data_IF_849164930421
#
_entry.id   IF_849164930421
#
_cell.length_a   1.000
_cell.length_b   1.000
_cell.length_c   1.000
_cell.angle_alpha   90.00
_cell.angle_beta   90.00
_cell.angle_gamma   90.00
#
_symmetry.space_group_name_H-M   'P 1'
#
loop_
_entity.id
_entity.type
_entity.pdbx_description
1 polymer ?
#
# COMPACT_ATOMS: atom_id res chain seq x y z
N UNK A 1 12.12 6.17 20.89
CA UNK A 1 11.48 7.48 21.78
C UNK A 1 9.88 7.03 22.43
N UNK A 2 9.40 7.88 22.97
CA UNK A 2 8.13 7.52 23.84
C UNK A 2 7.53 7.89 21.96
N UNK A 3 6.70 7.43 21.66
CA UNK A 3 5.94 7.72 20.36
C UNK A 3 4.51 8.44 21.13
N UNK A 4 4.17 9.66 20.57
CA UNK A 4 2.66 10.34 21.14
C UNK A 4 1.09 9.39 20.95
N UNK A 5 1.11 8.71 20.54
CA UNK A 5 0.06 8.12 20.34
C UNK A 5 -0.32 6.94 21.16
N UNK A 6 -1.14 7.10 22.53
CA UNK A 6 -1.39 6.03 23.63
C UNK A 6 -2.51 4.99 23.54
N UNK A 7 -3.43 5.82 23.19
CA UNK A 7 -4.58 4.48 22.53
C UNK A 7 -4.78 4.79 20.61
N UNK A 8 -4.75 3.39 20.36
CA UNK A 8 -5.10 3.22 19.09
C UNK A 8 -5.55 2.41 18.33
N UNK A 9 -6.82 3.28 17.63
CA UNK A 9 -8.11 2.13 17.13
C UNK A 9 -7.22 1.66 16.08
N UNK A 10 -7.21 0.63 15.44
CA UNK A 10 -6.97 -0.34 14.24
C UNK A 10 -8.82 -1.20 13.56
N UNK A 11 -8.70 -0.10 12.33
CA UNK A 11 -10.21 -0.29 11.88
C UNK A 11 -9.57 -2.11 10.64
N UNK A 12 -9.69 -2.51 10.81
CA UNK A 12 -9.60 -4.14 9.75
C UNK A 12 -8.49 -5.04 10.49
N UNK A 13 -8.80 -6.43 10.60
CA UNK A 13 -8.00 -7.09 11.32
C UNK A 13 -7.93 -7.77 10.05
N UNK A 14 -6.94 -7.75 9.09
CA UNK A 14 -5.76 -7.93 8.59
C UNK A 14 -4.47 -8.17 8.28
N UNK A 15 -3.39 -8.49 7.37
CA UNK A 15 -1.92 -8.13 7.29
C UNK A 15 -2.11 -7.38 7.73
N UNK A 16 -2.63 -6.19 7.22
CA UNK A 16 -1.67 -4.73 7.75
C UNK A 16 -1.99 -4.47 9.31
N UNK A 17 -3.53 -4.05 9.17
CA UNK A 17 -4.28 -3.93 10.47
C UNK A 17 -3.84 -5.28 11.48
N UNK A 18 -3.51 -6.14 12.04
CA UNK A 18 -2.87 -7.19 12.65
C UNK A 18 -1.78 -6.97 13.25
N UNK A 19 -0.98 -6.39 11.96
CA UNK A 19 0.59 -5.85 12.03
C UNK A 19 1.20 -4.45 12.58
N UNK A 20 0.46 -3.76 12.59
CA UNK A 20 0.53 -2.50 13.02
C UNK A 20 -0.31 -2.88 14.40
N UNK A 21 -1.37 -3.41 14.73
CA UNK A 21 -1.67 -3.70 16.16
C UNK A 21 -0.41 -4.22 17.10
N UNK A 22 0.11 -5.29 15.62
CA UNK A 22 1.31 -6.22 16.96
C UNK A 22 2.31 -4.91 17.49
N UNK A 23 3.03 -4.53 16.21
CA UNK A 23 4.10 -3.61 16.69
C UNK A 23 3.60 -2.12 17.51
N UNK A 24 2.28 -2.05 17.30
CA UNK A 24 2.19 -0.90 18.31
C UNK A 24 2.46 -1.05 19.42
N UNK A 25 1.64 -2.42 19.91
CA UNK A 25 1.95 -3.27 21.45
C UNK A 25 3.04 -3.23 21.72
N UNK A 26 4.12 -3.67 21.24
CA UNK A 26 5.55 -3.62 21.40
C UNK A 26 6.23 -1.98 21.69
N UNK A 27 5.84 -1.27 21.53
CA UNK A 27 6.28 0.23 22.04
C UNK A 27 5.46 1.08 22.82
N UNK A 28 4.24 0.18 23.50
CA UNK A 28 3.58 0.57 24.39
C UNK A 28 2.41 0.75 24.54
N UNK A 29 2.12 1.04 22.78
CA UNK A 29 0.75 1.50 22.68
C UNK A 29 -0.55 0.63 23.34
N UNK A 30 -1.55 1.27 23.99
CA UNK A 30 -2.94 0.69 24.20
C UNK A 30 -3.36 0.29 22.92
N UNK A 31 -4.01 -0.79 22.08
CA UNK A 31 -4.31 -1.11 21.18
C UNK A 31 -5.67 -1.84 20.75
N UNK A 32 -7.01 -1.11 20.27
CA UNK A 32 -8.00 -1.91 20.11
C UNK A 32 -8.22 -1.77 18.46
N UNK A 33 -8.47 -3.67 18.50
CA UNK A 33 -8.39 -3.87 17.11
C UNK A 33 -9.70 -3.49 16.62
N UNK A 34 -10.60 -3.22 15.81
CA UNK A 34 -11.74 -3.46 15.05
C UNK A 34 -12.46 -4.05 14.08
N UNK A 35 -12.90 -5.41 13.67
CA UNK A 35 -13.35 -6.40 12.88
C UNK A 35 -15.06 -6.56 12.78
N UNK A 36 -15.68 -6.62 11.19
CA UNK A 36 -16.97 -6.72 11.70
C UNK A 36 -17.24 -8.28 11.48
N UNK A 37 -15.89 -9.18 11.35
CA UNK A 37 -16.22 -10.69 11.47
C UNK A 37 -16.09 -11.33 13.08
N UNK A 38 -16.99 -11.66 13.38
CA UNK A 38 -16.82 -12.26 15.04
C UNK A 38 -15.21 -13.14 14.60
N UNK A 39 -15.38 -14.20 13.89
CA UNK A 39 -14.49 -15.20 13.86
C UNK A 39 -12.93 -14.33 13.57
N UNK A 40 -12.86 -13.10 12.49
CA UNK A 40 -11.33 -12.29 12.65
C UNK A 40 -11.25 -11.95 13.76
N UNK A 41 -11.83 -11.63 14.67
CA UNK A 41 -12.04 -10.45 15.80
C UNK A 41 -11.43 -11.89 17.08
N UNK A 42 -12.17 -13.31 17.15
CA UNK A 42 -11.51 -14.45 17.76
C UNK A 42 -10.29 -14.53 17.67
N UNK A 43 -9.64 -14.97 16.33
CA UNK A 43 -8.95 -15.04 15.50
C UNK A 43 -7.69 -13.74 16.36
N UNK A 44 -7.69 -12.29 16.05
CA UNK A 44 -6.90 -11.72 16.64
C UNK A 44 -6.82 -11.90 18.37
N UNK A 45 -7.93 -11.67 18.64
CA UNK A 45 -7.68 -12.23 20.47
C UNK A 45 -7.02 -13.22 20.53
N UNK A 46 -6.73 -14.57 20.22
CA UNK A 46 -5.96 -15.08 20.47
C UNK A 46 -4.65 -14.92 19.66
N UNK A 47 -4.34 -14.36 19.13
CA UNK A 47 -3.17 -13.62 19.36
C UNK A 47 -2.42 -12.34 20.10
N UNK A 48 -3.25 -12.55 21.39
CA UNK A 48 -3.40 -11.37 22.40
C UNK A 48 -3.81 -10.07 21.55
N UNK A 49 -4.22 -10.11 20.99
CA UNK A 49 -4.82 -8.50 20.60
C UNK A 49 -6.33 -8.16 21.18
N UNK A 50 -6.73 -6.83 21.69
CA UNK A 50 -7.71 -6.54 21.88
C UNK A 50 -8.47 -6.26 20.95
N UNK A 51 -9.61 -6.69 20.36
CA UNK A 51 -10.46 -6.76 19.48
C UNK A 51 -12.04 -6.77 19.50
N UNK A 52 -12.88 -6.25 19.03
CA UNK A 52 -14.17 -6.13 19.11
C UNK A 52 -14.67 -5.99 17.93
N UNK A 53 -15.94 -6.41 17.84
CA UNK A 53 -17.14 -6.09 16.59
C UNK A 53 -17.63 -4.28 16.55
N UNK A 54 -17.65 -3.86 18.20
CA UNK A 54 -18.38 -2.81 18.03
C UNK A 54 -17.50 -1.87 17.81
N UNK A 55 -17.74 -1.21 16.61
CA UNK A 55 -17.11 0.30 16.39
C UNK A 55 -16.99 1.46 16.83
N UNK A 56 -17.79 1.78 17.81
CA UNK A 56 -17.97 2.88 18.88
C UNK A 56 -16.90 2.65 19.98
N UNK A 57 -16.71 1.40 20.37
CA UNK A 57 -15.91 0.89 21.61
C UNK A 57 -14.33 0.92 20.91
N UNK A 58 -14.11 0.56 19.62
CA UNK A 58 -13.19 0.79 19.00
C UNK A 58 -12.44 2.22 18.87
N UNK A 59 -12.90 2.82 19.11
CA UNK A 59 -12.20 4.32 18.62
C UNK A 59 -12.84 4.90 19.99
N UNK A 60 -13.45 4.69 20.71
CA UNK A 60 -13.78 5.41 21.74
C UNK A 60 -12.03 5.61 22.54
N UNK A 61 -12.05 7.08 22.59
CA UNK A 61 -11.08 8.03 23.53
C UNK A 61 -9.36 7.71 22.21
N UNK A 62 -9.41 7.00 21.37
CA UNK A 62 -8.32 6.59 20.70
C UNK A 62 -7.70 8.24 20.10
N UNK A 63 -6.83 8.71 20.45
CA UNK A 63 -5.73 9.54 19.48
C UNK A 63 -4.98 9.61 18.14
N UNK A 64 -5.34 8.03 18.10
CA UNK A 64 -4.74 7.47 16.50
C UNK A 64 -6.03 6.49 16.03
N UNK A 65 -6.23 6.96 14.84
CA UNK A 65 -7.01 5.60 14.30
C UNK A 65 -6.55 5.48 12.79
N UNK A 66 -6.14 4.05 12.79
CA UNK A 66 -5.89 3.41 11.63
C UNK A 66 -6.73 2.64 10.45
N UNK A 67 -7.47 3.56 9.16
CA UNK A 67 -7.86 2.71 8.52
C UNK A 67 -7.22 1.38 7.83
N UNK A 68 -7.29 -0.43 7.76
CA UNK A 68 -6.90 -1.11 7.50
C UNK A 68 -7.57 -1.99 7.00
N UNK A 69 -8.93 -0.86 6.08
CA UNK A 69 -9.98 -1.41 5.01
C UNK A 69 -9.16 -0.82 3.80
N UNK A 70 -10.08 -1.85 2.77
CA UNK A 70 -10.36 -1.12 1.06
C UNK A 70 -10.75 0.33 1.55
N UNK A 71 -10.20 1.04 0.50
CA UNK A 71 -10.54 2.39 0.31
C UNK A 71 -12.13 2.77 0.00
N UNK A 72 -12.89 1.91 -0.84
CA UNK A 72 -14.52 1.59 -1.09
C UNK A 72 -15.28 1.50 0.33
N UNK A 73 -14.39 0.93 1.58
CA UNK A 73 -14.94 0.90 3.16
C UNK A 73 -14.52 1.87 3.66
N UNK A 74 -13.60 3.11 3.56
CA UNK A 74 -13.68 3.90 4.80
C UNK A 74 -14.72 5.23 4.30
N UNK A 75 -15.16 4.96 3.46
CA UNK A 75 -16.70 5.81 3.27
C UNK A 75 -17.26 5.81 4.32
N UNK A 76 -17.76 4.48 4.04
CA UNK A 76 -18.98 3.80 5.05
C UNK A 76 -18.24 4.03 6.74
N UNK A 77 -16.90 3.98 6.99
CA UNK A 77 -16.93 3.40 8.34
C UNK A 77 -16.12 5.26 8.84
N UNK A 78 -16.00 5.79 8.35
CA UNK A 78 -15.82 7.42 8.49
C UNK A 78 -16.89 8.18 8.74
N UNK A 79 -18.07 8.10 7.95
CA UNK A 79 -19.65 8.41 8.42
C UNK A 79 -19.88 7.95 9.65
N UNK A 80 -19.96 6.62 9.78
CA UNK A 80 -19.87 5.91 11.27
C UNK A 80 -18.98 6.70 12.99
N UNK A 81 -17.87 6.71 11.79
CA UNK A 81 -17.18 7.02 13.73
C UNK A 81 -16.89 8.88 13.55
N UNK A 82 -16.89 9.61 12.86
CA UNK A 82 -16.62 10.62 13.01
C UNK A 82 -16.91 11.76 14.05
N UNK A 83 -18.46 11.12 14.50
CA UNK A 83 -18.84 11.82 15.86
C UNK A 83 -18.91 11.78 17.19
N UNK A 84 -18.12 10.10 17.12
CA UNK A 84 -17.25 9.28 18.21
C UNK A 84 -15.79 9.65 18.24
N UNK A 85 -14.97 10.51 17.28
CA UNK A 85 -14.53 10.87 17.58
C UNK A 85 -13.74 11.75 18.46
N UNK A 86 -12.39 11.47 19.24
CA UNK A 86 -12.38 12.71 19.97
C UNK A 86 -11.39 13.63 18.65
N UNK A 87 -12.29 14.84 19.08
CA UNK A 87 -11.46 16.46 18.40
C UNK A 87 -10.01 16.85 18.06
N UNK A 88 -9.33 15.87 18.90
CA UNK A 88 -7.60 15.67 18.94
C UNK A 88 -6.81 13.96 17.84
N UNK A 89 -8.60 13.34 17.66
CA UNK A 89 -7.65 12.04 16.90
C UNK A 89 -7.31 12.17 15.70
N UNK A 90 -6.02 11.90 15.88
CA UNK A 90 -5.56 12.07 14.14
C UNK A 90 -6.05 10.99 13.48
N UNK A 91 -6.43 10.66 12.52
CA UNK A 91 -7.23 9.28 11.56
C UNK A 91 -6.11 9.51 10.34
N UNK A 92 -5.35 8.03 9.92
CA UNK A 92 -4.60 7.71 8.86
C UNK A 92 -5.04 6.08 8.34
N UNK A 93 -4.57 5.80 7.49
CA UNK A 93 -4.60 4.83 6.87
C UNK A 93 -3.50 3.90 6.31
N UNK A 94 -3.27 2.63 5.55
CA UNK A 94 -2.36 1.54 5.40
C UNK A 94 -2.01 1.58 3.70
N UNK A 95 -3.26 2.03 3.12
CA UNK A 95 -3.35 1.66 1.44
C UNK A 95 -2.66 2.10 0.63
N UNK A 96 -2.43 1.38 -0.30
CA UNK A 96 -2.01 1.38 -1.59
C UNK A 96 -1.99 2.89 -2.54
N UNK A 97 -2.72 3.31 -2.42
CA UNK A 97 -3.45 4.98 -2.85
C UNK A 97 -3.70 5.53 -1.83
N UNK A 98 -3.57 7.07 -2.48
CA UNK A 98 -3.68 8.13 -1.53
C UNK A 98 -5.20 9.08 -1.64
N UNK A 99 -5.02 9.50 -2.91
CA UNK A 99 -5.98 10.47 -3.60
C UNK A 99 -7.79 10.38 -2.77
N UNK A 100 -8.04 8.51 -3.23
CA UNK A 100 -9.12 8.34 -2.74
C UNK A 100 -9.07 8.42 -1.01
N UNK A 101 -8.59 8.15 -0.08
CA UNK A 101 -8.07 8.45 0.81
C UNK A 101 -8.31 9.49 1.77
N UNK A 102 -7.67 10.53 1.20
CA UNK A 102 -8.30 12.32 0.93
C UNK A 102 -9.47 12.53 0.72
N UNK A 103 -10.23 12.01 -0.57
CA UNK A 103 -11.61 12.26 -0.64
C UNK A 103 -12.17 12.26 0.18
N UNK A 104 -12.21 10.82 1.11
CA UNK A 104 -13.13 10.31 1.75
C UNK A 104 -12.72 11.40 3.25
N UNK A 105 -11.61 11.40 3.63
CA UNK A 105 -11.12 12.76 4.96
C UNK A 105 -11.96 13.67 4.36
N UNK A 106 -11.79 14.64 3.86
CA UNK A 106 -12.15 16.12 3.08
C UNK A 106 -13.51 16.15 3.11
N UNK A 107 -14.23 15.04 2.53
CA UNK A 107 -15.81 14.72 2.57
C UNK A 107 -16.70 14.35 4.21
N UNK A 108 -15.84 14.07 5.00
CA UNK A 108 -16.57 13.79 6.52
C UNK A 108 -15.82 14.50 7.55
N UNK A 109 -14.38 15.72 7.38
CA UNK A 109 -14.25 16.63 8.06
C UNK A 109 -13.03 16.23 8.60
N UNK A 110 -12.58 14.64 8.62
CA UNK A 110 -11.53 13.99 9.43
C UNK A 110 -10.03 14.70 9.67
N UNK A 111 -9.39 14.88 10.92
CA UNK A 111 -7.73 15.40 10.90
C UNK A 111 -7.51 13.98 10.26
N UNK A 112 -6.92 13.74 8.53
CA UNK A 112 -6.30 12.77 8.39
C UNK A 112 -5.23 13.10 7.45
N UNK A 113 -3.67 12.60 7.96
CA UNK A 113 -2.90 12.62 7.09
C UNK A 113 -2.49 11.15 6.71
N UNK A 114 -2.71 10.63 5.30
CA UNK A 114 -2.14 9.20 5.17
C UNK A 114 -1.34 8.81 4.75
N UNK A 115 -1.07 7.56 5.07
CA UNK A 115 -0.23 6.51 5.26
C UNK A 115 -0.05 5.56 4.15
N UNK A 116 1.16 4.80 4.00
CA UNK A 116 1.51 4.07 3.14
C UNK A 116 2.55 3.56 3.87
N UNK A 117 2.87 2.59 4.17
CA UNK A 117 3.99 1.58 4.58
C UNK A 117 3.84 0.64 3.52
N UNK A 118 5.41 0.92 2.38
CA UNK A 118 5.58 -0.41 1.24
C UNK A 118 5.94 -1.77 2.16
N UNK A 119 5.41 -1.71 2.72
CA UNK A 119 5.33 -3.25 3.76
C UNK A 119 4.58 -4.39 3.03
N UNK A 120 4.49 -5.39 2.12
CA UNK A 120 3.25 -5.88 1.91
C UNK A 120 3.49 -7.36 2.07
N UNK A 121 3.02 -8.35 2.17
CA UNK A 121 3.72 -10.09 1.26
C UNK A 121 2.37 -10.12 0.28
N UNK A 122 2.41 -11.40 -0.10
CA UNK A 122 1.36 -11.93 -0.70
C UNK A 122 0.32 -13.03 0.05
N UNK A 123 1.01 -12.73 1.24
CA UNK A 123 0.00 -13.37 2.38
C UNK A 123 -1.54 -12.50 2.84
N UNK A 124 -2.55 -12.96 3.53
CA UNK A 124 -3.85 -12.43 3.63
C UNK A 124 -3.89 -12.77 5.09
N UNK A 125 -5.25 -11.59 5.40
CA UNK A 125 -5.44 -12.57 7.13
C UNK A 125 -4.16 -11.58 8.14
N UNK A 126 -5.19 -12.23 9.49
CA UNK A 126 -4.65 -11.56 10.61
C UNK A 126 -3.68 -12.68 11.21
N UNK A 127 -3.77 -13.81 10.51
CA UNK A 127 -2.92 -15.02 11.22
C UNK A 127 -1.50 -14.48 10.77
N UNK A 128 -1.16 -13.83 9.03
CA UNK A 128 -0.46 -13.26 8.67
C UNK A 128 0.34 -12.37 9.26
N UNK A 129 0.04 -12.00 10.58
CA UNK A 129 0.20 -10.44 11.03
C UNK A 129 1.57 -10.70 11.70
N UNK A 130 2.47 -9.80 11.56
CA UNK A 130 4.08 -9.97 12.16
C UNK A 130 4.48 -8.37 12.96
N UNK A 131 4.64 -8.69 14.21
CA UNK A 131 4.83 -7.13 14.46
C UNK A 131 6.37 -6.34 13.53
N UNK A 132 6.77 -7.24 13.22
CA UNK A 132 8.45 -7.06 12.45
C UNK A 132 7.63 -6.06 10.72
N UNK A 133 6.54 -6.66 10.49
CA UNK A 133 6.35 -6.53 9.39
C UNK A 133 6.69 -5.24 8.63
N UNK A 134 7.03 -4.31 9.37
CA UNK A 134 7.20 -3.03 8.84
C UNK A 134 9.31 -2.22 8.82
N UNK A 135 9.87 -3.13 9.69
CA UNK A 135 11.34 -3.28 9.61
C UNK A 135 12.25 -3.01 8.36
N UNK A 136 12.40 -1.64 7.96
CA UNK A 136 13.44 -1.39 7.18
C UNK A 136 12.51 -1.02 5.82
N UNK A 137 11.40 -0.94 5.82
CA UNK A 137 10.32 -0.51 5.05
C UNK A 137 9.90 1.21 4.87
N UNK A 138 10.24 1.46 3.65
CA UNK A 138 9.80 2.76 3.25
C UNK A 138 8.51 3.24 3.82
N UNK A 139 7.89 4.08 4.00
CA UNK A 139 6.40 4.95 4.67
C UNK A 139 5.87 6.26 3.98
N UNK A 140 5.30 6.29 3.29
CA UNK A 140 4.61 7.68 2.53
C UNK A 140 3.65 8.32 3.56
N UNK A 141 4.31 9.29 3.70
CA UNK A 141 2.86 10.12 4.44
C UNK A 141 2.36 11.45 3.42
N UNK A 142 1.51 11.50 3.85
CA UNK A 142 0.28 12.18 2.51
C UNK A 142 -0.32 13.77 3.40
N UNK A 143 -0.37 14.72 3.43
CA UNK A 143 -0.49 16.25 4.17
C UNK A 143 -2.00 17.08 3.06
N UNK A 144 -2.20 16.84 2.19
CA UNK A 144 -3.18 17.43 1.61
C UNK A 144 -4.33 18.39 2.34
N UNK A 145 -4.59 17.71 3.50
CA UNK A 145 -5.52 18.02 4.53
C UNK A 145 -5.24 19.39 5.34
N UNK A 146 -3.88 19.72 5.25
CA UNK A 146 -2.80 20.59 6.01
C UNK A 146 -2.88 20.87 7.67
N UNK A 147 -2.79 19.71 7.91
CA UNK A 147 -2.64 18.97 9.49
C UNK A 147 -1.25 19.72 9.69
N UNK A 148 -1.35 20.58 11.15
CA UNK A 148 0.20 20.82 10.89
C UNK A 148 1.62 20.06 11.26
N UNK A 149 2.89 20.74 11.34
CA UNK A 149 3.86 19.82 10.72
C UNK A 149 4.17 18.87 12.25
N UNK A 150 3.87 19.68 12.94
CA UNK A 150 4.32 18.85 14.48
C UNK A 150 3.37 17.22 14.46
N UNK A 151 1.77 17.50 14.08
CA UNK A 151 1.01 16.23 14.07
C UNK A 151 1.64 15.47 12.98
N UNK A 152 2.16 15.60 11.99
CA UNK A 152 2.70 15.21 10.74
C UNK A 152 3.72 14.11 11.37
N UNK A 153 4.79 14.97 12.21
CA UNK A 153 5.88 14.30 12.72
C UNK A 153 5.84 13.42 13.81
N UNK A 154 4.89 13.92 14.76
CA UNK A 154 4.06 12.85 15.66
C UNK A 154 3.96 11.50 14.78
N UNK A 155 3.16 11.32 13.18
CA UNK A 155 2.76 10.14 12.34
C UNK A 155 4.17 9.61 11.94
N UNK A 156 5.06 10.18 11.81
CA UNK A 156 6.18 10.05 10.98
C UNK A 156 7.39 8.83 12.15
N UNK A 157 7.24 9.58 13.86
CA UNK A 157 7.41 9.11 14.40
C UNK A 157 7.15 7.76 15.13
N UNK A 158 5.85 7.89 14.70
CA UNK A 158 4.82 6.44 14.74
C UNK A 158 5.46 5.77 14.46
N UNK A 159 5.52 5.84 12.98
CA UNK A 159 5.95 4.78 11.75
C UNK A 159 7.10 4.21 11.79
N UNK A 160 8.33 5.22 12.36
CA UNK A 160 9.53 5.28 12.49
C UNK A 160 9.80 4.00 13.80
N UNK A 161 8.95 4.13 14.81
CA UNK A 161 8.80 3.65 15.92
C UNK A 161 8.48 2.20 15.16
N UNK A 162 7.48 1.75 14.92
CA UNK A 162 7.06 0.46 14.47
C UNK A 162 8.36 0.06 13.26
N UNK A 163 9.39 0.50 12.99
CA UNK A 163 10.24 0.20 12.44
C UNK A 163 10.58 0.45 10.69
N UNK A 164 9.78 1.46 10.33
CA UNK A 164 10.14 1.86 9.07
C UNK A 164 11.44 2.56 8.88
N UNK A 165 12.56 2.07 8.01
CA UNK A 165 13.48 2.65 7.76
C UNK A 165 14.05 3.97 6.87
N UNK A 166 12.14 4.35 6.10
CA UNK A 166 12.92 5.11 5.46
C UNK A 166 11.31 6.05 4.96
N UNK A 167 11.24 7.28 5.99
CA UNK A 167 9.63 7.83 5.63
C UNK A 167 10.11 9.16 4.78
N UNK A 168 8.52 9.43 3.76
CA UNK A 168 8.69 10.99 3.13
C UNK A 168 7.59 11.12 3.27
N UNK A 169 7.26 12.67 2.94
CA UNK A 169 6.21 13.28 2.78
C UNK A 169 6.04 13.78 1.61
N UNK A 170 5.03 13.46 0.77
CA UNK A 170 4.60 14.04 -0.30
C UNK A 170 3.16 14.63 -0.65
N UNK A 171 2.45 14.92 -1.69
CA UNK A 171 1.55 14.79 -1.86
C UNK A 171 0.76 13.84 -2.12
N UNK A 172 -0.86 13.61 -1.87
CA UNK A 172 -1.57 12.09 -2.27
C UNK A 172 -1.24 11.83 -3.96
N UNK A 173 -1.33 13.17 -5.08
CA UNK A 173 -1.12 12.65 -6.50
C UNK A 173 0.11 12.16 -6.62
N UNK A 174 0.81 13.10 -5.89
CA UNK A 174 1.93 12.92 -6.46
C UNK A 174 2.84 11.26 -5.91
N UNK A 175 1.96 10.78 -4.61
CA UNK A 175 2.25 9.43 -4.38
C UNK A 175 1.76 8.57 -5.27
N UNK A 176 0.54 9.07 -5.93
CA UNK A 176 -0.17 7.46 -7.04
C UNK A 176 0.61 7.89 -8.10
N UNK A 177 1.22 9.05 -8.45
CA UNK A 177 1.90 8.79 -9.84
C UNK A 177 3.23 7.98 -9.50
N UNK A 178 3.99 7.91 -7.84
CA UNK A 178 5.44 7.62 -8.36
C UNK A 178 4.96 6.03 -8.52
N UNK A 179 4.00 5.92 -6.77
CA UNK A 179 3.40 4.21 -7.01
C UNK A 179 3.02 3.36 -8.14
N UNK A 180 2.41 4.47 -8.71
CA UNK A 180 1.56 3.80 -10.27
C UNK A 180 2.75 3.16 -11.12
N UNK A 181 3.96 3.82 -11.43
CA UNK A 181 5.38 3.84 -11.85
C UNK A 181 5.98 2.62 -11.71
N UNK A 182 6.25 2.31 -10.14
CA UNK A 182 7.30 1.83 -9.53
C UNK A 182 6.58 -0.03 -8.52
N UNK A 183 5.25 0.04 -8.57
CA UNK A 183 4.54 -1.28 -8.22
C UNK A 183 3.46 -1.54 -9.18
N UNK A 184 2.67 -0.63 -9.44
CA UNK A 184 0.96 -0.79 -10.00
C UNK A 184 1.58 -1.26 -11.73
N UNK A 185 2.22 -0.85 -12.08
CA UNK A 185 2.42 -0.36 -13.38
C UNK A 185 3.36 -2.03 -14.08
N UNK A 186 4.66 -1.89 -13.13
CA UNK A 186 4.96 -3.36 -12.85
C UNK A 186 4.35 -4.68 -12.46
N UNK A 187 3.71 -4.88 -11.69
CA UNK A 187 2.76 -5.86 -11.45
C UNK A 187 1.51 -5.81 -13.00
N UNK A 188 1.20 -4.86 -13.63
CA UNK A 188 0.29 -5.07 -14.77
C UNK A 188 1.41 -5.50 -15.91
N UNK A 189 2.19 -4.85 -15.82
CA UNK A 189 3.47 -5.71 -17.03
C UNK A 189 3.70 -7.64 -16.81
N UNK A 190 4.17 -7.35 -15.86
CA UNK A 190 4.15 -8.73 -15.19
C UNK A 190 2.94 -9.85 -15.51
N UNK A 191 1.40 -9.41 -15.08
CA UNK A 191 0.46 -10.12 -15.55
C UNK A 191 0.25 -10.13 -16.99
N UNK A 192 0.38 -9.23 -17.74
CA UNK A 192 0.50 -9.32 -19.35
C UNK A 192 1.21 -10.32 -20.13
N UNK A 193 2.58 -10.13 -19.29
CA UNK A 193 3.65 -11.07 -19.20
C UNK A 193 3.75 -12.63 -18.93
N UNK A 194 3.10 -13.11 -18.30
CA UNK A 194 2.49 -14.48 -17.90
C UNK A 194 1.07 -14.72 -18.45
N UNK A 195 0.35 -13.96 -18.95
CA UNK A 195 -1.11 -14.43 -19.69
C UNK A 195 -0.18 -14.63 -21.35
N UNK A 196 0.62 -13.63 -21.74
CA UNK A 196 1.23 -14.13 -23.59
C UNK A 196 1.98 -15.28 -23.00
N UNK A 197 3.16 -15.37 -22.48
CA UNK A 197 3.83 -16.45 -22.40
C UNK A 197 3.53 -18.14 -22.09
N UNK A 198 2.80 -17.79 -21.13
CA UNK A 198 1.56 -19.21 -20.52
C UNK A 198 0.78 -19.75 -21.24
N UNK A 199 0.45 -18.82 -22.26
CA UNK A 199 -0.79 -19.37 -23.22
C UNK A 199 -0.95 -21.11 -23.14
N UNK A 200 0.63 -21.88 -23.24
CA UNK A 200 0.76 -22.95 -23.30
C UNK A 200 1.52 -23.62 -21.86
N UNK A 201 1.25 -23.60 -21.01
CA UNK A 201 1.82 -24.06 -19.79
C UNK A 201 3.02 -24.75 -20.17
N UNK A 202 3.12 -26.22 -20.65
CA UNK A 202 4.39 -26.55 -20.65
C UNK A 202 5.63 -26.20 -20.89
N UNK A 203 5.62 -24.99 -21.50
CA UNK A 203 6.46 -24.06 -21.63
C UNK A 203 7.43 -23.48 -20.82
N UNK A 204 6.55 -23.47 -19.41
CA UNK A 204 7.12 -22.73 -18.24
C UNK A 204 8.63 -23.96 -17.68
N UNK A 205 8.56 -25.23 -18.53
CA UNK A 205 9.89 -26.20 -18.18
C UNK A 205 10.97 -25.31 -18.82
N UNK A 206 10.78 -24.58 -19.40
CA UNK A 206 12.32 -23.89 -20.09
C UNK A 206 12.20 -22.42 -19.79
N UNK A 207 11.66 -22.11 -18.82
CA UNK A 207 11.70 -20.78 -18.41
C UNK A 207 13.09 -20.37 -17.52
N UNK A 208 13.83 -19.61 -18.08
CA UNK A 208 14.55 -19.12 -17.64
C UNK A 208 14.56 -18.17 -15.66
N UNK A 209 15.19 -17.74 -15.23
CA UNK A 209 15.75 -16.71 -14.23
C UNK A 209 15.07 -15.55 -14.79
N UNK A 210 15.21 -14.87 -15.74
CA UNK A 210 14.40 -14.02 -16.24
C UNK A 210 12.99 -13.53 -16.57
N UNK A 211 12.87 -14.83 -16.73
CA UNK A 211 11.07 -14.64 -16.67
C UNK A 211 10.49 -15.58 -15.64
N UNK A 212 11.18 -16.46 -14.57
CA UNK A 212 10.52 -16.05 -13.10
C UNK A 212 10.72 -14.69 -12.40
N UNK A 213 11.38 -13.79 -12.67
CA UNK A 213 11.47 -12.71 -12.05
C UNK A 213 10.60 -11.45 -12.50
N UNK A 214 10.44 -11.66 -13.72
CA UNK A 214 9.55 -10.85 -14.54
C UNK A 214 8.21 -11.39 -14.27
N UNK A 215 7.89 -12.35 -13.88
CA UNK A 215 6.61 -12.96 -14.21
C UNK A 215 6.00 -13.15 -12.19
N UNK A 216 7.20 -13.08 -11.71
CA UNK A 216 6.59 -13.29 -9.72
C UNK A 216 5.56 -12.65 -9.25
N UNK A 217 5.29 -11.24 -10.13
CA UNK A 217 4.66 -10.42 -8.96
C UNK A 217 2.89 -10.73 -9.63
N UNK A 218 2.98 -11.40 -10.88
CA UNK A 218 2.06 -11.53 -11.42
C UNK A 218 0.70 -13.32 -10.57
N UNK A 219 1.61 -13.51 -9.70
CA UNK A 219 0.88 -14.51 -8.44
C UNK A 219 0.15 -13.80 -7.58
N UNK A 220 0.02 -12.49 -7.43
CA UNK A 220 -0.61 -11.42 -6.46
C UNK A 220 -2.10 -12.09 -6.64
N UNK A 221 -2.84 -11.60 -5.72
CA UNK A 221 -3.88 -11.96 -5.32
C UNK A 221 -5.09 -11.01 -6.16
N UNK A 222 -6.05 -11.77 -7.21
CA UNK A 222 -6.32 -10.76 -8.39
C UNK A 222 -7.54 -9.99 -7.91
N UNK A 223 -8.06 -10.24 -6.35
CA UNK A 223 -9.22 -9.37 -6.28
C UNK A 223 -8.71 -7.98 -5.37
N UNK A 224 -7.66 -7.87 -4.70
CA UNK A 224 -6.67 -6.93 -4.38
C UNK A 224 -6.31 -5.96 -5.39
N UNK A 225 -5.51 -6.46 -6.18
CA UNK A 225 -4.99 -6.02 -7.37
C UNK A 225 -6.14 -5.31 -8.37
N UNK A 226 -6.84 -5.92 -8.82
CA UNK A 226 -8.03 -5.18 -9.40
C UNK A 226 -8.44 -4.29 -8.61
N UNK A 227 -8.72 -3.69 -7.69
CA UNK A 227 -8.87 -2.50 -6.65
C UNK A 227 -7.67 -1.57 -6.81
N UNK A 228 -6.89 -2.23 -6.47
CA UNK A 228 -5.56 -1.16 -6.68
C UNK A 228 -5.49 -0.64 -8.34
N UNK A 229 -5.70 -1.35 -9.22
CA UNK A 229 -5.78 -0.67 -10.44
C UNK A 229 -6.59 0.70 -11.10
N UNK A 230 -7.89 -0.69 -10.47
CA UNK A 230 -9.02 1.11 -10.48
C UNK A 230 -9.10 2.27 -9.67
N UNK A 231 -7.95 1.93 -8.49
CA UNK A 231 -8.20 3.06 -7.66
C UNK A 231 -7.54 4.04 -7.88
N UNK A 232 -6.08 3.37 -8.76
CA UNK A 232 -5.61 4.35 -9.27
C UNK A 232 -5.12 4.33 -11.06
N UNK A 233 -6.86 3.96 -11.20
CA UNK A 233 -6.80 3.93 -12.75
C UNK A 233 -5.85 4.94 -13.53
N UNK A 234 -6.19 6.33 -13.09
CA UNK A 234 -5.50 7.70 -14.01
C UNK A 234 -3.98 7.49 -13.87
N UNK A 235 -3.59 7.67 -13.14
CA UNK A 235 -1.86 7.40 -12.64
C UNK A 235 -1.38 5.96 -13.10
N UNK A 236 -2.08 4.92 -13.48
CA UNK A 236 -1.54 3.62 -13.96
C UNK A 236 -1.87 3.64 -15.90
N UNK A 237 -3.06 4.13 -16.39
CA UNK A 237 -3.36 4.27 -17.64
C UNK A 237 -2.24 5.05 -18.22
N UNK A 238 -1.83 6.40 -17.39
CA UNK A 238 -0.60 6.95 -18.44
C UNK A 238 0.72 5.99 -18.70
N UNK A 239 0.93 5.33 -17.37
CA UNK A 239 2.10 4.44 -17.46
C UNK A 239 2.33 3.36 -18.64
N UNK A 240 0.79 2.48 -18.46
CA UNK A 240 0.09 1.79 -19.49
C UNK A 240 0.42 2.13 -21.27
N UNK A 241 -0.07 3.59 -21.58
CA UNK A 241 -0.34 4.29 -22.74
C UNK A 241 1.35 3.80 -23.28
N UNK A 242 2.26 4.86 -22.31
CA UNK A 242 3.93 5.04 -22.34
C UNK A 242 3.90 3.95 -22.71
N UNK A 243 4.06 2.42 -22.27
CA UNK A 243 4.43 0.66 -22.27
C UNK A 243 4.08 0.55 -24.15
N UNK A 244 2.70 0.64 -24.53
CA UNK A 244 2.48 0.81 -25.79
C UNK A 244 2.70 1.17 -26.68
N UNK A 245 3.02 2.64 -26.74
CA UNK A 245 3.58 3.29 -27.37
C UNK A 245 5.92 2.70 -27.88
N UNK A 246 5.87 2.53 -26.93
CA UNK A 246 6.98 1.71 -26.74
C UNK A 246 6.97 0.48 -27.40
N UNK A 247 6.49 0.12 -27.28
CA UNK A 247 5.82 -1.49 -27.64
C UNK A 247 5.89 -1.37 -29.47
N UNK A 248 4.98 -0.35 -29.86
CA UNK A 248 4.98 0.10 -31.23
C UNK A 248 5.89 0.57 -32.00
N UNK A 249 7.32 1.45 -31.27
CA UNK A 249 8.28 1.39 -31.72
C UNK A 249 9.09 -0.09 -32.39
N UNK A 250 9.07 -0.46 -30.81
CA UNK A 250 9.67 -1.98 -30.85
C UNK A 250 8.99 -2.83 -31.84
N UNK A 251 7.96 -2.77 -32.16
CA UNK A 251 7.83 -4.06 -33.35
C UNK A 251 8.26 -3.01 -34.72
N UNK A 252 8.19 -1.86 -35.16
CA UNK A 252 8.33 -1.06 -36.47
C UNK A 252 10.09 -1.44 -36.27
N UNK A 253 10.67 -1.27 -35.34
CA UNK A 253 12.53 -1.67 -35.65
C UNK A 253 12.70 -3.18 -35.87
N UNK A 254 11.57 -4.18 -35.55
CA UNK A 254 11.65 -5.27 -35.71
C UNK A 254 11.17 -5.65 -37.14
N UNK A 255 10.10 -5.15 -37.66
CA UNK A 255 9.34 -5.39 -38.86
C UNK A 255 11.01 -4.76 -40.08
N UNK A 256 11.37 -3.75 -39.53
CA UNK A 256 12.50 -3.36 -40.78
C UNK A 256 13.99 -3.94 -40.65
N UNK A 257 13.90 -4.60 -39.86
CA UNK A 257 15.15 -5.42 -39.08
C UNK A 257 16.54 -4.27 -38.45
N UNK A 258 15.87 -3.33 -37.94
CA UNK A 258 17.05 -2.23 -37.48
C UNK A 258 17.34 -2.32 -35.76
N UNK A 259 18.67 -2.84 -36.67
CA UNK A 259 19.22 -3.31 -35.25
C UNK A 259 20.09 -2.30 -34.55
N UNK A 260 20.40 -1.11 -35.14
CA UNK A 260 21.13 0.36 -34.56
C UNK A 260 19.99 0.40 -33.40
N UNK A 261 18.82 0.48 -34.66
CA UNK A 261 17.61 1.73 -33.73
C UNK A 261 17.35 0.73 -32.35
N UNK A 262 17.18 -0.27 -32.61
CA UNK A 262 16.97 -1.47 -31.27
C UNK A 262 17.87 -1.03 -29.79
N UNK A 263 19.53 -1.70 -30.85
CA UNK A 263 20.14 -1.31 -30.07
C UNK A 263 20.64 0.14 -28.94
N UNK A 264 20.18 1.06 -29.62
CA UNK A 264 20.22 2.15 -29.21
C UNK A 264 19.46 2.51 -27.88
N UNK A 265 18.16 2.03 -28.27
CA UNK A 265 16.74 1.76 -27.16
C UNK A 265 17.46 1.22 -26.32
N UNK A 266 17.89 -0.15 -26.19
CA UNK A 266 18.47 -1.47 -25.20
C UNK A 266 19.25 -0.37 -24.19
N UNK A 267 20.65 0.49 -24.85
CA UNK A 267 21.71 1.47 -24.14
C UNK A 267 20.93 2.02 -23.18
N UNK A 268 20.04 2.44 -24.09
CA UNK A 268 19.38 3.54 -22.78
C UNK A 268 18.49 3.42 -21.90
N UNK A 269 17.68 2.50 -22.43
CA UNK A 269 17.27 2.02 -20.63
C UNK A 269 18.06 1.36 -19.81
N UNK A 270 19.20 0.59 -20.55
CA UNK A 270 20.30 0.08 -19.38
C UNK A 270 21.47 1.14 -18.44
N UNK A 271 21.27 2.46 -19.41
CA UNK A 271 22.08 3.51 -18.78
C UNK A 271 20.87 3.89 -17.95
N UNK A 272 20.05 4.03 -17.41
CA UNK A 272 18.91 4.48 -16.73
C UNK A 272 18.94 3.20 -15.45
N UNK A 273 18.61 2.07 -16.10
CA UNK A 273 18.96 1.22 -15.41
C UNK A 273 20.39 1.42 -13.94
N UNK A 274 21.67 1.22 -14.74
CA UNK A 274 22.42 1.56 -14.04
C UNK A 274 22.86 2.42 -12.89
N UNK A 275 21.89 3.50 -12.78
CA UNK A 275 21.75 4.38 -12.14
C UNK A 275 20.92 4.42 -10.97
N UNK A 276 20.09 3.42 -10.52
CA UNK A 276 19.81 2.67 -9.32
C UNK A 276 20.44 1.99 -8.85
N UNK A 277 20.41 1.73 -7.28
CA UNK A 277 21.09 1.07 -6.78
C UNK A 277 19.80 -0.49 -6.36
N UNK A 278 19.30 -0.25 -7.29
CA UNK A 278 17.72 -1.98 -7.58
C UNK A 278 18.29 -2.74 -8.25
N UNK A 279 19.29 -4.01 -7.70
CA UNK A 279 20.12 -4.93 -7.71
C UNK A 279 19.40 -6.57 -8.53
#
# INVERSE_FOLDING_TARGET
MPHSFQKIAILGPGLLGGSVALASREIGAQVVLWGRNPERVALASSLGLEATTNLGEAVEGADLVVFAVPVGVMDLLADKIVDLLSPRALVTDVGSVKSLPHEVAAARRLRFVGSHPMAGSEQTGVEAARADLFHGAACVLTNDGGIPVEEVQDLSDFWEALGCGHLRTMTAAGHDEAVARISHFPHAMSSLTAGVSLKDVSHAELAGGGFRDTTRVAAGDPTMWAEIMIENRGALQDSLEEVRDQIGKMLDQLANSDQEGLKAYLAEVKARKDRTDLS
#
